data_IF_736021013687
#
_entry.id   IF_736021013687
#
_cell.length_a   1.000
_cell.length_b   1.000
_cell.length_c   1.000
_cell.angle_alpha   90.00
_cell.angle_beta   90.00
_cell.angle_gamma   90.00
#
_symmetry.space_group_name_H-M   'P 1'
#
loop_
_entity.id
_entity.type
_entity.pdbx_description
1 polymer ?
#
# COMPACT_ATOMS: atom_id res chain seq x y z
N UNK A 1 -10.68 -48.62 33.57
CA UNK A 1 -10.74 -47.06 33.89
C UNK A 1 -10.93 -45.88 32.84
N UNK A 2 -11.95 -44.89 32.40
CA UNK A 2 -12.36 -44.20 31.77
C UNK A 2 -11.06 -42.46 31.83
N UNK A 3 -10.24 -42.08 30.94
CA UNK A 3 -10.32 -41.01 30.90
C UNK A 3 -11.15 -39.97 31.22
N UNK A 4 -11.01 -39.15 31.85
CA UNK A 4 -11.70 -37.83 32.08
C UNK A 4 -11.52 -36.70 30.81
N UNK A 5 -12.46 -36.06 30.01
CA UNK A 5 -12.69 -35.07 29.47
C UNK A 5 -12.22 -33.83 29.94
N UNK A 6 -11.90 -32.97 30.13
CA UNK A 6 -11.80 -31.34 30.90
C UNK A 6 -12.22 -30.56 29.75
N UNK A 7 -13.63 -30.10 30.18
CA UNK A 7 -13.97 -29.18 29.38
C UNK A 7 -13.95 -27.84 29.86
N UNK A 8 -12.59 -27.10 29.46
CA UNK A 8 -12.67 -25.66 29.54
C UNK A 8 -12.36 -24.98 28.79
N UNK A 9 -13.04 -23.91 28.02
CA UNK A 9 -12.29 -22.95 27.03
C UNK A 9 -13.60 -22.41 25.91
N UNK A 10 -14.68 -21.67 26.59
CA UNK A 10 -15.42 -20.60 25.68
C UNK A 10 -15.53 -19.61 26.62
N UNK A 11 -14.65 -19.00 26.29
CA UNK A 11 -14.75 -17.70 27.42
C UNK A 11 -14.27 -16.37 26.15
N UNK A 12 -13.10 -16.85 25.56
CA UNK A 12 -12.49 -15.61 25.02
C UNK A 12 -12.60 -14.53 23.74
N UNK A 13 -14.08 -15.12 23.20
CA UNK A 13 -14.50 -14.67 21.92
C UNK A 13 -15.30 -13.19 22.13
N UNK A 14 -15.70 -13.17 23.45
CA UNK A 14 -17.01 -11.70 23.43
C UNK A 14 -15.63 -10.48 24.18
N UNK A 15 -14.55 -11.56 24.66
CA UNK A 15 -14.26 -9.91 25.53
C UNK A 15 -13.73 -9.29 24.42
N UNK A 16 -13.18 -9.40 23.35
CA UNK A 16 -12.49 -9.04 22.29
C UNK A 16 -13.22 -7.94 21.62
N UNK A 17 -14.33 -8.27 21.47
CA UNK A 17 -15.12 -7.03 20.26
C UNK A 17 -15.63 -6.14 21.40
N UNK A 18 -15.19 -5.97 23.04
CA UNK A 18 -15.77 -4.80 23.14
C UNK A 18 -14.83 -3.69 23.57
N UNK A 19 -13.40 -4.95 23.28
CA UNK A 19 -12.18 -3.69 23.92
C UNK A 19 -11.54 -3.13 22.41
N UNK A 20 -12.31 -3.95 20.97
CA UNK A 20 -11.67 -2.86 19.74
C UNK A 20 -12.99 -1.71 19.53
N UNK A 21 -14.41 -1.80 20.12
CA UNK A 21 -14.92 -0.56 20.47
C UNK A 21 -14.26 1.08 21.13
N UNK A 22 -13.76 0.74 22.46
CA UNK A 22 -13.48 0.89 23.07
C UNK A 22 -12.12 1.89 22.55
N UNK A 23 -11.40 0.68 22.10
CA UNK A 23 -10.22 1.97 21.28
C UNK A 23 -10.24 2.88 19.89
N UNK A 24 -11.22 2.42 19.31
CA UNK A 24 -11.71 3.11 18.50
C UNK A 24 -12.47 4.45 18.69
N UNK A 25 -12.90 4.79 19.68
CA UNK A 25 -14.04 6.04 20.30
C UNK A 25 -12.38 6.26 21.20
N UNK A 26 -11.60 6.01 21.76
CA UNK A 26 -10.30 6.70 22.50
C UNK A 26 -9.50 7.41 21.68
N UNK A 27 -9.72 6.91 20.24
CA UNK A 27 -8.43 7.81 18.69
C UNK A 27 -9.15 8.73 18.59
N UNK A 28 -10.85 8.62 18.11
CA UNK A 28 -11.96 9.82 17.67
C UNK A 28 -11.70 10.96 19.16
N UNK A 29 -11.67 10.29 20.18
CA UNK A 29 -11.86 11.37 21.63
C UNK A 29 -10.06 11.88 21.80
N UNK A 30 -9.34 11.36 21.39
CA UNK A 30 -7.86 12.00 20.97
C UNK A 30 -7.72 13.01 20.45
N UNK A 31 -8.15 12.70 18.83
CA UNK A 31 -7.91 13.45 17.84
C UNK A 31 -9.38 14.53 18.16
N UNK A 32 -10.00 14.39 18.39
CA UNK A 32 -10.85 15.39 18.90
C UNK A 32 -10.92 16.75 20.36
N UNK A 33 -9.88 16.14 20.97
CA UNK A 33 -8.83 16.70 21.75
C UNK A 33 -8.03 17.70 21.73
N UNK A 34 -7.66 17.01 20.80
CA UNK A 34 -6.17 17.81 19.80
C UNK A 34 -6.52 19.35 18.86
N UNK A 35 -7.55 18.84 18.27
CA UNK A 35 -8.53 19.79 17.49
C UNK A 35 -9.38 21.06 18.69
N UNK A 36 -9.69 20.44 19.91
CA UNK A 36 -10.48 21.65 21.20
C UNK A 36 -9.48 22.69 21.28
N UNK A 37 -8.39 22.58 20.93
CA UNK A 37 -7.55 24.19 21.68
C UNK A 37 -7.37 24.73 20.17
N UNK A 38 -7.97 24.87 19.60
CA UNK A 38 -7.54 26.08 18.22
C UNK A 38 -9.24 26.32 18.57
N UNK A 39 -9.36 27.56 18.60
CA UNK A 39 -10.22 28.82 18.34
C UNK A 39 -11.45 28.73 17.34
N UNK A 40 -12.47 27.73 17.65
CA UNK A 40 -13.75 27.65 16.31
C UNK A 40 -14.19 28.62 15.64
N UNK A 41 -13.71 28.58 14.14
CA UNK A 41 -13.84 28.99 13.29
C UNK A 41 -15.35 28.06 12.73
N UNK A 42 -16.48 29.06 12.44
CA UNK A 42 -17.60 29.08 12.61
C UNK A 42 -18.01 27.24 12.31
N UNK A 43 -18.82 26.69 13.24
CA UNK A 43 -19.30 25.60 12.79
C UNK A 43 -20.74 25.42 11.48
N UNK A 44 -19.81 25.46 9.89
CA UNK A 44 -20.68 24.91 9.12
C UNK A 44 -20.69 23.85 9.27
N UNK A 45 -22.20 23.54 9.45
CA UNK A 45 -22.58 21.43 9.49
C UNK A 45 -21.89 21.16 8.18
N UNK A 46 -21.17 20.54 7.90
CA UNK A 46 -20.24 19.87 6.84
C UNK A 46 -21.50 18.80 6.15
N UNK A 47 -21.98 19.07 5.26
CA UNK A 47 -22.95 18.19 4.48
C UNK A 47 -21.93 17.09 4.08
N UNK A 48 -22.94 15.88 4.28
CA UNK A 48 -21.77 14.88 4.20
C UNK A 48 -21.98 14.48 2.28
N UNK A 49 -20.88 14.71 1.47
CA UNK A 49 -20.68 14.96 0.25
C UNK A 49 -20.47 13.59 -0.17
N UNK A 50 -21.25 13.15 -1.54
CA UNK A 50 -21.07 11.69 -2.47
C UNK A 50 -19.70 11.85 -2.27
N UNK A 51 -18.77 10.09 -2.17
CA UNK A 51 -17.81 10.02 -2.10
C UNK A 51 -17.19 10.38 -3.48
N UNK A 52 -17.78 10.41 -4.54
CA UNK A 52 -17.22 10.61 -6.28
C UNK A 52 -17.26 12.32 -6.08
N UNK A 53 -17.93 13.07 -5.39
CA UNK A 53 -17.62 14.54 -5.33
C UNK A 53 -16.74 15.01 -4.26
N UNK A 54 -16.17 14.25 -3.35
CA UNK A 54 -14.95 14.48 -2.66
C UNK A 54 -13.92 13.86 -3.54
N UNK A 55 -13.82 13.08 -3.59
CA UNK A 55 -12.62 12.36 -4.59
C UNK A 55 -12.46 13.81 -5.87
N UNK A 56 -13.64 13.95 -6.74
CA UNK A 56 -13.22 14.58 -7.50
C UNK A 56 -12.72 16.36 -7.02
N UNK A 57 -13.48 16.22 -5.89
CA UNK A 57 -13.08 17.95 -5.34
C UNK A 57 -11.47 17.44 -4.80
N UNK A 58 -10.93 16.67 -4.59
CA UNK A 58 -9.92 16.41 -3.88
C UNK A 58 -8.75 16.49 -4.87
N UNK A 59 -9.10 16.07 -6.65
CA UNK A 59 -8.35 15.71 -7.73
C UNK A 59 -8.21 17.20 -8.26
N UNK A 60 -9.13 17.91 -8.19
CA UNK A 60 -9.17 18.96 -8.63
C UNK A 60 -7.98 20.24 -7.45
N UNK A 61 -8.47 19.79 -6.58
CA UNK A 61 -7.80 20.91 -5.54
C UNK A 61 -6.12 20.88 -5.83
N UNK A 62 -5.75 19.30 -5.57
CA UNK A 62 -4.17 19.00 -5.80
C UNK A 62 -3.75 19.67 -7.10
N UNK A 63 -4.10 19.19 -8.19
CA UNK A 63 -4.21 20.13 -9.66
C UNK A 63 -4.21 22.03 -9.54
N UNK A 64 -5.17 22.10 -8.82
CA UNK A 64 -5.00 23.76 -8.81
C UNK A 64 -3.70 24.11 -7.61
N UNK A 65 -3.62 23.46 -6.39
CA UNK A 65 -2.11 23.46 -5.88
C UNK A 65 -1.07 23.30 -6.93
N UNK A 66 -0.79 22.88 -8.21
CA UNK A 66 -0.11 22.59 -9.23
C UNK A 66 0.82 21.50 -8.19
N UNK A 67 0.41 20.73 -7.86
CA UNK A 67 1.08 19.01 -6.92
C UNK A 67 1.16 18.05 -8.33
N UNK A 68 1.90 17.88 -8.68
CA UNK A 68 2.06 16.47 -9.54
C UNK A 68 1.85 14.86 -9.18
N UNK A 69 0.99 14.52 -9.07
CA UNK A 69 0.31 12.75 -8.73
C UNK A 69 -0.25 12.15 -9.71
N UNK A 70 -0.38 10.69 -9.54
CA UNK A 70 -0.75 9.66 -10.35
C UNK A 70 -1.72 9.15 -8.96
N UNK A 71 -3.39 8.27 -9.82
CA UNK A 71 -4.12 7.93 -9.58
C UNK A 71 -3.56 6.12 -9.84
N UNK A 72 -3.56 5.61 -8.29
CA UNK A 72 -3.18 4.18 -8.57
C UNK A 72 -4.48 3.27 -7.74
N UNK A 73 -4.09 2.49 -6.72
CA UNK A 73 -5.19 1.24 -6.20
C UNK A 73 -6.25 0.47 -6.99
N UNK A 74 -7.60 0.88 -6.76
CA UNK A 74 -8.72 0.81 -7.40
C UNK A 74 -9.22 0.79 -8.63
N UNK A 75 -8.76 2.22 -8.97
CA UNK A 75 -9.28 2.63 -10.00
C UNK A 75 -8.03 2.54 -10.56
N UNK A 76 -6.20 1.91 -10.65
CA UNK A 76 -5.61 1.92 -11.49
C UNK A 76 -6.23 0.38 -11.98
N UNK A 77 -6.43 -0.49 -11.02
CA UNK A 77 -7.05 -2.08 -11.29
C UNK A 77 -7.96 -1.80 -12.55
N UNK A 78 -9.42 -1.09 -12.09
CA UNK A 78 -10.28 -0.98 -12.97
C UNK A 78 -9.81 -0.40 -14.36
N UNK A 79 -8.90 0.49 -14.35
CA UNK A 79 -8.84 1.26 -16.09
C UNK A 79 -7.99 -0.11 -16.65
N UNK A 80 -6.84 -0.89 -15.82
CA UNK A 80 -6.08 -1.21 -16.66
C UNK A 80 -6.81 -2.69 -16.71
N UNK A 81 -7.17 -3.36 -16.13
CA UNK A 81 -7.99 -5.16 -15.78
C UNK A 81 -9.23 -5.28 -15.96
N UNK A 82 -9.93 -3.97 -16.28
CA UNK A 82 -11.21 -4.20 -16.56
C UNK A 82 -12.34 -4.40 -14.80
N UNK A 83 -11.12 -4.51 -13.61
CA UNK A 83 -12.15 -5.13 -12.29
C UNK A 83 -12.54 -3.89 -11.34
N UNK A 84 -13.69 -3.84 -11.39
CA UNK A 84 -14.43 -2.82 -10.70
C UNK A 84 -14.97 -3.97 -9.10
N UNK A 85 -14.16 -3.31 -8.11
CA UNK A 85 -14.21 -3.47 -6.90
C UNK A 85 -14.83 -2.03 -5.69
N UNK A 86 -15.47 -2.44 -5.08
CA UNK A 86 -15.95 -1.26 -4.03
C UNK A 86 -14.75 -0.80 -3.49
N UNK A 87 -14.50 0.17 -3.57
CA UNK A 87 -13.50 1.35 -2.48
C UNK A 87 -13.76 1.91 -1.52
N UNK A 88 -13.67 1.96 -0.55
CA UNK A 88 -13.55 3.32 0.89
C UNK A 88 -12.48 4.17 0.64
N UNK A 89 -11.59 4.58 -0.49
CA UNK A 89 -10.38 5.33 -0.67
C UNK A 89 -10.05 5.69 -1.82
N UNK A 90 -9.76 6.77 -2.19
CA UNK A 90 -8.76 6.63 -3.51
C UNK A 90 -7.22 6.90 -3.26
N UNK A 91 -6.44 6.05 -3.58
CA UNK A 91 -5.19 6.09 -3.35
C UNK A 91 -4.73 7.32 -4.49
N UNK A 92 -4.03 8.19 -3.99
CA UNK A 92 -3.00 9.12 -4.75
C UNK A 92 -1.58 9.07 -4.67
N UNK A 93 -0.40 8.92 -5.38
CA UNK A 93 0.64 8.78 -5.38
C UNK A 93 0.88 10.19 -5.82
N UNK A 94 2.17 10.60 -4.94
CA UNK A 94 2.77 12.32 -5.21
C UNK A 94 4.17 11.71 -4.66
N UNK A 95 5.36 12.87 -5.19
CA UNK A 95 6.46 12.37 -4.49
C UNK A 95 7.04 13.27 -2.98
N UNK A 96 7.47 12.63 -2.21
CA UNK A 96 7.48 13.00 -1.21
C UNK A 96 7.79 14.52 -1.11
N UNK A 97 8.71 15.01 -1.27
CA UNK A 97 8.84 16.68 -2.16
C UNK A 97 8.01 17.90 -2.38
N UNK A 98 6.53 17.05 -2.59
CA UNK A 98 5.05 17.89 -2.84
C UNK A 98 4.32 17.32 -1.58
N UNK A 99 4.50 16.44 -0.72
CA UNK A 99 3.67 16.17 0.35
C UNK A 99 3.04 17.42 1.22
N UNK A 100 3.55 18.17 1.39
CA UNK A 100 3.70 19.43 2.37
C UNK A 100 2.68 20.52 1.40
N UNK A 101 2.88 20.55 -0.05
CA UNK A 101 2.69 21.32 -0.31
C UNK A 101 0.94 20.50 -0.91
N UNK A 102 0.51 19.81 -1.08
CA UNK A 102 -0.43 18.80 -1.02
C UNK A 102 -1.30 18.92 0.65
N UNK A 103 -0.72 18.59 1.33
CA UNK A 103 -1.12 18.50 2.59
C UNK A 103 -1.73 20.25 3.15
N UNK A 104 -1.38 21.52 2.16
CA UNK A 104 -1.59 22.65 3.05
C UNK A 104 -2.67 22.90 1.91
N UNK A 105 -2.98 22.29 0.73
CA UNK A 105 -3.80 22.87 -0.06
C UNK A 105 -5.40 22.48 0.27
N UNK A 106 -4.89 21.06 0.77
CA UNK A 106 -6.15 19.62 1.12
C UNK A 106 -6.70 20.85 2.53
N UNK A 107 -6.04 21.33 3.43
CA UNK A 107 -6.25 22.02 4.61
C UNK A 107 -6.76 23.38 4.76
N UNK A 108 -6.28 24.16 3.51
CA UNK A 108 -6.81 25.04 3.16
C UNK A 108 -8.70 24.90 2.90
N UNK A 109 -8.69 23.71 1.91
CA UNK A 109 -10.29 23.28 1.60
C UNK A 109 -11.09 23.02 2.50
N UNK A 110 -10.81 22.72 3.70
CA UNK A 110 -11.47 22.56 4.96
C UNK A 110 -11.34 21.18 5.52
N UNK A 111 -10.50 20.12 4.90
CA UNK A 111 -9.65 18.85 5.30
C UNK A 111 -9.13 18.66 6.26
N UNK A 112 -9.65 17.51 7.04
CA UNK A 112 -8.37 17.24 7.88
C UNK A 112 -7.54 16.32 7.23
N UNK A 113 -6.08 16.67 7.86
CA UNK A 113 -4.73 16.13 7.54
C UNK A 113 -3.70 15.57 8.50
N UNK A 114 -3.19 14.36 8.40
CA UNK A 114 -2.11 13.47 8.93
C UNK A 114 -1.46 12.78 8.10
N UNK A 115 -0.12 13.19 8.73
CA UNK A 115 0.90 12.03 8.11
C UNK A 115 0.81 10.95 8.94
N UNK A 116 0.35 10.08 8.69
CA UNK A 116 -0.55 8.63 9.41
C UNK A 116 0.78 7.80 9.65
N UNK A 117 1.83 7.75 8.55
CA UNK A 117 3.21 6.68 8.51
C UNK A 117 3.88 7.48 7.85
N UNK A 118 5.07 7.90 8.94
CA UNK A 118 5.84 9.61 8.19
C UNK A 118 6.68 8.91 7.19
N UNK A 119 7.07 7.62 7.24
CA UNK A 119 8.09 7.35 6.05
C UNK A 119 7.19 6.75 4.65
N UNK A 120 5.52 6.41 4.26
CA UNK A 120 5.09 6.58 3.52
C UNK A 120 3.76 7.16 3.15
N UNK A 121 2.82 7.46 4.67
CA UNK A 121 1.71 7.08 3.96
C UNK A 121 1.10 9.19 4.96
N UNK A 122 0.27 9.97 4.43
CA UNK A 122 -0.47 10.54 4.54
C UNK A 122 -1.96 10.77 4.13
N UNK A 123 -2.70 10.93 4.88
CA UNK A 123 -4.44 10.97 4.87
C UNK A 123 -5.13 12.36 4.97
N UNK A 124 -6.35 12.30 3.87
CA UNK A 124 -6.93 13.80 3.87
C UNK A 124 -8.19 13.28 4.59
N UNK A 125 -9.14 13.99 5.18
CA UNK A 125 -10.45 13.13 5.70
C UNK A 125 -11.40 14.46 5.61
N UNK A 126 -12.82 14.31 4.86
CA UNK A 126 -14.07 15.28 4.81
C UNK A 126 -14.90 14.23 4.78
N UNK A 127 -15.43 14.19 6.28
CA UNK A 127 -16.33 13.49 6.60
C UNK A 127 -16.40 11.99 6.91
N UNK A 128 -16.71 10.99 6.26
CA UNK A 128 -16.48 9.62 6.60
C UNK A 128 -15.88 9.57 5.76
N UNK A 129 -15.07 10.16 4.65
CA UNK A 129 -14.30 10.09 3.46
C UNK A 129 -13.20 10.23 3.76
N UNK A 130 -12.22 9.70 3.03
CA UNK A 130 -10.96 10.22 3.11
C UNK A 130 -10.38 9.72 1.64
N UNK A 131 -8.78 10.23 1.77
CA UNK A 131 -7.92 10.08 0.87
C UNK A 131 -6.92 9.78 0.42
N UNK A 132 -6.12 8.51 0.57
CA UNK A 132 -4.66 8.01 0.79
C UNK A 132 -3.40 8.84 -0.22
N UNK A 133 -2.32 9.72 0.78
CA UNK A 133 -1.72 10.06 0.17
C UNK A 133 -0.58 9.69 0.08
N UNK A 134 0.31 8.72 -1.03
CA UNK A 134 1.17 7.44 -0.82
C UNK A 134 2.45 8.80 -1.16
N UNK A 135 3.32 7.78 -0.86
CA UNK A 135 4.84 8.77 -1.30
C UNK A 135 5.96 7.69 -1.42
N UNK A 136 5.74 6.46 -0.92
CA UNK A 136 6.20 5.62 -0.59
C UNK A 136 5.47 4.09 -0.65
N UNK A 137 6.37 3.01 -0.49
CA UNK A 137 5.66 1.49 -0.07
C UNK A 137 5.85 1.43 1.69
N UNK A 138 4.89 0.93 2.46
CA UNK A 138 5.23 0.85 3.70
C UNK A 138 6.87 -0.31 4.02
N UNK A 139 7.18 -0.56 3.35
CA UNK A 139 8.52 -1.77 3.73
C UNK A 139 9.21 -0.72 3.09
N UNK A 140 9.90 0.31 2.51
CA UNK A 140 10.48 1.34 2.16
C UNK A 140 11.15 1.13 0.63
N UNK A 141 10.36 -0.06 0.08
CA UNK A 141 11.40 -0.30 -1.76
C UNK A 141 10.69 0.73 -2.78
N UNK A 142 9.43 1.12 -2.86
CA UNK A 142 8.48 1.42 -3.49
C UNK A 142 8.51 3.23 -3.22
N UNK A 143 9.71 3.74 -3.61
CA UNK A 143 9.49 5.48 -3.29
C UNK A 143 9.13 5.90 -5.07
N UNK A 144 7.81 6.72 -4.44
CA UNK A 144 7.51 7.78 -5.66
C UNK A 144 8.29 8.87 -6.09
N UNK A 145 8.95 8.81 -6.81
CA UNK A 145 9.79 9.47 -7.83
C UNK A 145 9.17 10.71 -9.34
N UNK A 146 9.99 11.09 -9.85
CA UNK A 146 9.03 12.30 -11.28
C UNK A 146 9.45 10.99 -12.14
N UNK A 147 9.76 9.69 -12.16
CA UNK A 147 9.27 8.91 -13.62
C UNK A 147 8.34 7.88 -13.27
N UNK A 148 7.63 8.21 -12.05
CA UNK A 148 6.05 7.59 -12.07
C UNK A 148 4.98 8.63 -13.13
N UNK A 149 5.93 9.68 -12.22
CA UNK A 149 4.60 10.78 -12.65
C UNK A 149 4.89 11.27 -14.25
N UNK A 150 6.30 11.37 -15.52
CA UNK A 150 6.53 11.38 -16.28
C UNK A 150 5.72 10.31 -17.30
N UNK A 151 5.52 8.86 -16.88
CA UNK A 151 5.35 7.39 -17.46
C UNK A 151 3.95 7.63 -17.57
N UNK A 152 2.96 8.46 -16.89
CA UNK A 152 1.72 8.47 -16.29
C UNK A 152 0.90 8.60 -17.84
N UNK A 153 -0.50 7.47 -17.84
CA UNK A 153 -1.22 7.89 -18.84
C UNK A 153 -2.59 9.14 -18.30
N UNK A 154 -2.63 10.10 -19.00
CA UNK A 154 -3.71 10.89 -19.23
C UNK A 154 -5.14 10.33 -19.05
N UNK A 155 -5.95 10.46 -18.11
CA UNK A 155 -7.52 9.93 -17.84
C UNK A 155 -8.45 10.82 -17.31
N UNK A 156 -9.34 10.68 -17.16
CA UNK A 156 -10.70 11.14 -16.37
C UNK A 156 -11.14 10.75 -15.41
N UNK A 157 -11.29 10.98 -14.41
CA UNK A 157 -11.83 10.20 -13.15
C UNK A 157 -13.03 11.13 -12.27
N UNK A 158 -13.97 10.94 -12.34
CA UNK A 158 -14.78 12.11 -11.35
C UNK A 158 -14.94 13.20 -12.13
N UNK A 159 -15.33 13.23 -13.22
CA UNK A 159 -15.08 14.19 -14.24
C UNK A 159 -14.22 15.17 -14.35
N UNK A 160 -12.82 14.92 -13.81
CA UNK A 160 -11.70 15.51 -13.38
C UNK A 160 -10.81 14.63 -14.29
N UNK A 161 -9.48 16.14 -14.54
CA UNK A 161 -8.50 15.21 -15.48
C UNK A 161 -7.13 14.61 -14.24
N UNK A 162 -6.86 13.57 -15.06
CA UNK A 162 -6.14 13.13 -13.59
C UNK A 162 -5.00 12.38 -14.42
N UNK A 163 -3.96 11.53 -14.28
CA UNK A 163 -3.03 10.65 -14.64
C UNK A 163 -2.96 9.41 -13.56
N UNK A 164 -2.86 8.86 -14.38
CA UNK A 164 -3.34 6.69 -13.50
C UNK A 164 -1.70 6.33 -13.43
N UNK A 165 -1.31 5.76 -12.35
CA UNK A 165 -0.20 5.15 -11.93
C UNK A 165 0.29 4.22 -13.36
N UNK A 166 1.63 3.99 -13.68
CA UNK A 166 2.11 3.22 -14.88
C UNK A 166 1.96 1.70 -14.32
N UNK A 167 1.18 1.17 -15.10
CA UNK A 167 0.98 -0.54 -14.51
C UNK A 167 2.26 -1.25 -13.95
N UNK A 168 3.22 -0.84 -13.98
CA UNK A 168 4.49 -2.01 -13.65
C UNK A 168 5.11 -1.38 -12.24
N UNK A 169 4.68 0.59 -12.34
CA UNK A 169 4.75 0.83 -10.64
C UNK A 169 3.65 0.28 -9.58
N UNK A 170 2.12 0.08 -10.38
CA UNK A 170 0.75 -0.69 -9.84
C UNK A 170 1.49 -2.31 -9.45
N UNK A 171 1.97 -2.77 -10.11
CA UNK A 171 2.55 -4.23 -10.01
C UNK A 171 3.47 -3.97 -8.65
N UNK A 172 4.81 -3.10 -9.11
CA UNK A 172 5.76 -3.40 -8.42
C UNK A 172 5.50 -3.33 -6.74
N UNK A 173 4.28 -2.21 -6.65
CA UNK A 173 4.24 -1.79 -5.17
C UNK A 173 2.76 -2.78 -4.99
N UNK A 174 2.87 -3.52 -5.42
CA UNK A 174 1.45 -5.01 -4.71
C UNK A 174 2.42 -6.05 -4.94
N UNK A 175 3.71 -6.22 -5.83
CA UNK A 175 4.80 -7.61 -5.31
C UNK A 175 5.07 -7.65 -3.94
N UNK A 176 4.71 -6.41 -2.73
CA UNK A 176 5.37 -7.11 -1.51
C UNK A 176 4.43 -7.41 -0.64
N UNK A 177 3.09 -7.11 -1.03
CA UNK A 177 1.83 -7.53 0.10
C UNK A 177 1.46 -8.79 0.09
N UNK A 178 2.25 -9.54 1.07
CA UNK A 178 1.60 -10.50 1.46
C UNK A 178 1.36 -10.98 2.89
N UNK A 179 0.50 -10.12 3.24
CA UNK A 179 0.19 -10.33 4.82
C UNK A 179 -0.98 -11.14 5.07
N UNK A 180 -0.38 -11.55 6.02
CA UNK A 180 -1.71 -13.00 6.73
C UNK A 180 -2.93 -12.65 6.18
N UNK A 181 -3.41 -11.13 6.17
CA UNK A 181 -4.75 -10.70 6.25
C UNK A 181 -5.34 -10.31 4.81
N UNK A 182 -4.04 -9.94 3.83
CA UNK A 182 -3.70 -9.30 2.67
C UNK A 182 -3.13 -9.87 1.99
N UNK A 183 -3.25 -10.10 0.95
CA UNK A 183 -2.61 -10.65 -0.10
C UNK A 183 -3.21 -9.92 -1.46
N UNK A 184 -2.40 -9.28 -2.33
CA UNK A 184 -2.58 -8.29 -3.45
C UNK A 184 -1.68 -9.32 -5.13
N UNK A 185 -1.52 -10.57 -4.67
CA UNK A 185 -1.10 -11.37 -5.56
C UNK A 185 -2.35 -11.33 -6.92
N UNK A 186 -3.59 -11.45 -6.50
CA UNK A 186 -4.73 -11.59 -7.31
C UNK A 186 -4.65 -10.46 -8.40
N UNK A 187 -4.45 -8.99 -7.72
CA UNK A 187 -4.77 -8.01 -8.67
C UNK A 187 -3.53 -7.73 -9.38
N UNK A 188 -2.21 -8.82 -9.13
CA UNK A 188 -1.29 -8.57 -10.16
C UNK A 188 -1.57 -9.53 -10.94
N UNK A 189 -1.55 -10.83 -10.84
CA UNK A 189 -2.00 -11.85 -12.25
C UNK A 189 -3.52 -10.99 -12.91
N UNK A 190 -4.25 -10.32 -12.51
CA UNK A 190 -5.32 -9.38 -13.59
C UNK A 190 -4.66 -8.76 -14.19
N UNK A 191 -3.83 -7.52 -13.56
CA UNK A 191 -2.82 -6.97 -14.65
C UNK A 191 -1.81 -7.68 -15.63
N UNK A 192 -1.50 -8.41 -15.12
CA UNK A 192 0.01 -9.42 -15.87
C UNK A 192 -1.16 -9.70 -17.10
N UNK A 193 -2.54 -10.56 -17.10
CA UNK A 193 -3.39 -10.92 -17.90
C UNK A 193 -3.87 -9.91 -18.55
N UNK A 194 -4.32 -8.80 -18.49
CA UNK A 194 -4.88 -7.80 -19.04
C UNK A 194 -3.41 -7.08 -19.79
N UNK A 195 -2.31 -6.91 -19.13
CA UNK A 195 -1.19 -6.21 -19.45
C UNK A 195 0.22 -6.67 -20.17
N UNK A 196 0.33 -7.83 -20.11
CA UNK A 196 1.46 -8.97 -19.88
C UNK A 196 2.30 -8.79 -21.19
N UNK A 197 1.38 -8.53 -22.08
CA UNK A 197 2.22 -8.68 -23.80
C UNK A 197 2.37 -7.45 -23.78
N UNK A 198 2.15 -6.48 -23.29
CA UNK A 198 2.45 -4.60 -23.27
C UNK A 198 3.12 -3.99 -22.68
N UNK A 199 3.66 -4.81 -21.24
CA UNK A 199 4.07 -3.84 -20.72
C UNK A 199 5.88 -3.67 -20.84
N UNK A 200 6.29 -2.82 -20.47
CA UNK A 200 7.49 -2.44 -20.47
C UNK A 200 8.56 -3.23 -18.82
N UNK A 201 8.59 -4.58 -19.87
CA UNK A 201 9.40 -5.51 -18.59
C UNK A 201 11.03 -4.97 -18.27
N UNK A 202 11.44 -4.04 -19.06
CA UNK A 202 12.73 -3.05 -18.44
C UNK A 202 12.85 -2.90 -17.46
N UNK A 203 11.62 -2.09 -17.42
CA UNK A 203 11.31 -1.02 -16.48
C UNK A 203 10.60 -2.08 -14.73
N UNK A 204 9.64 -2.75 -15.57
CA UNK A 204 9.73 -3.49 -14.44
C UNK A 204 10.65 -4.19 -13.40
N UNK A 205 11.70 -5.16 -14.32
CA UNK A 205 12.55 -5.75 -13.81
C UNK A 205 13.76 -4.54 -13.46
N UNK A 206 13.76 -3.85 -13.65
CA UNK A 206 14.51 -2.44 -13.16
C UNK A 206 13.63 -1.87 -11.68
N UNK A 207 12.71 -1.67 -11.27
CA UNK A 207 12.11 -1.56 -10.20
C UNK A 207 12.37 -2.57 -9.18
N UNK A 208 12.08 -3.77 -9.43
CA UNK A 208 12.15 -4.95 -8.93
C UNK A 208 13.80 -5.10 -8.44
N UNK A 209 14.64 -4.59 -9.00
CA UNK A 209 15.84 -4.86 -8.55
C UNK A 209 16.74 -6.33 -7.96
N UNK A 210 17.02 -6.03 -7.20
CA UNK A 210 17.55 -7.28 -6.05
C UNK A 210 16.48 -7.93 -5.51
N UNK A 211 15.13 -7.43 -5.38
CA UNK A 211 14.37 -8.23 -4.96
C UNK A 211 13.28 -9.21 -5.97
N UNK A 212 14.03 -9.52 -7.03
CA UNK A 212 13.60 -10.19 -8.55
C UNK A 212 12.60 -11.72 -8.35
N UNK A 213 13.52 -12.28 -7.00
CA UNK A 213 13.07 -13.48 -6.51
C UNK A 213 11.41 -13.76 -6.06
N UNK A 214 10.88 -12.08 -5.78
CA UNK A 214 9.46 -11.84 -5.37
C UNK A 214 8.23 -11.83 -6.64
N UNK A 215 9.21 -11.03 -7.67
CA UNK A 215 8.31 -11.21 -9.01
C UNK A 215 8.13 -12.36 -9.79
N UNK A 216 9.51 -13.15 -10.05
CA UNK A 216 9.86 -14.41 -10.12
C UNK A 216 8.72 -15.61 -9.92
N UNK A 217 8.52 -15.59 -8.05
CA UNK A 217 7.18 -16.07 -7.57
C UNK A 217 6.01 -15.78 -7.98
N UNK A 218 5.49 -14.46 -7.94
CA UNK A 218 4.15 -13.68 -8.97
C UNK A 218 4.38 -14.42 -10.38
N UNK A 219 5.48 -14.61 -11.17
CA UNK A 219 4.93 -15.17 -12.06
C UNK A 219 4.96 -16.41 -12.37
N UNK A 220 5.59 -17.11 -11.52
CA UNK A 220 5.09 -18.63 -11.55
C UNK A 220 4.15 -18.66 -10.86
N UNK A 221 3.18 -18.19 -9.83
CA UNK A 221 2.05 -18.18 -9.78
C UNK A 221 0.82 -17.55 -10.43
N UNK A 222 1.41 -17.01 -11.30
CA UNK A 222 0.47 -16.44 -12.50
C UNK A 222 0.24 -17.78 -13.40
N UNK A 223 1.31 -17.95 -13.62
CA UNK A 223 1.59 -19.29 -14.80
C UNK A 223 0.34 -20.59 -14.73
N UNK A 224 0.55 -20.74 -12.98
CA UNK A 224 -0.60 -21.94 -12.42
C UNK A 224 -1.87 -20.74 -12.57
N UNK A 225 -2.75 -20.39 -12.16
CA UNK A 225 -3.63 -19.40 -12.29
C UNK A 225 -4.07 -19.23 -13.81
N UNK A 226 -3.66 -19.14 -14.63
CA UNK A 226 -3.84 -18.46 -16.29
C UNK A 226 -3.05 -19.35 -16.87
N UNK A 227 -3.27 -20.77 -16.93
CA UNK A 227 -2.50 -21.52 -17.69
C UNK A 227 -2.49 -21.72 -19.46
N UNK A 228 -3.06 -21.02 -19.65
CA UNK A 228 -3.52 -20.33 -21.00
C UNK A 228 -3.02 -18.93 -21.35
N UNK A 229 -2.77 -17.91 -20.54
CA UNK A 229 -2.21 -16.50 -20.64
C UNK A 229 -0.85 -16.34 -20.49
N UNK A 230 -0.14 -17.86 -19.90
CA UNK A 230 1.47 -17.83 -19.59
C UNK A 230 2.39 -17.08 -21.08
N UNK A 231 1.92 -17.06 -21.97
CA UNK A 231 2.70 -16.39 -23.27
C UNK A 231 2.54 -14.97 -23.68
N UNK A 232 1.67 -14.16 -22.22
CA UNK A 232 2.00 -12.95 -22.23
C UNK A 232 2.73 -12.35 -21.45
N UNK A 233 4.12 -13.27 -20.65
CA UNK A 233 4.81 -13.28 -20.11
C UNK A 233 5.89 -13.31 -21.31
N UNK A 234 6.42 -12.41 -21.88
CA UNK A 234 8.15 -12.60 -22.93
C UNK A 234 8.85 -13.93 -22.10
N UNK A 235 9.38 -14.52 -23.06
CA UNK A 235 10.17 -15.87 -22.83
C UNK A 235 11.59 -15.29 -22.47
N UNK A 236 12.02 -14.40 -23.31
CA UNK A 236 13.27 -13.53 -22.36
C UNK A 236 13.17 -13.41 -21.02
N UNK A 237 12.26 -12.76 -19.93
CA UNK A 237 12.10 -12.63 -19.21
C UNK A 237 11.82 -13.80 -18.00
N UNK A 238 11.33 -15.12 -18.35
CA UNK A 238 11.81 -16.40 -17.76
C UNK A 238 12.54 -16.65 -17.91
N UNK A 239 12.87 -16.78 -18.75
CA UNK A 239 14.63 -17.24 -19.37
C UNK A 239 15.61 -16.73 -18.32
N UNK A 240 15.35 -15.00 -18.50
CA UNK A 240 16.59 -14.40 -17.44
C UNK A 240 16.21 -14.52 -16.06
N UNK A 241 15.24 -14.82 -15.64
CA UNK A 241 14.61 -14.90 -14.44
C UNK A 241 15.73 -16.22 -13.91
N UNK A 242 15.26 -17.58 -14.57
CA UNK A 242 15.20 -18.43 -14.51
C UNK A 242 16.83 -18.97 -14.85
N UNK A 243 17.73 -18.30 -15.44
CA UNK A 243 19.22 -18.43 -15.63
C UNK A 243 19.71 -17.40 -14.04
N UNK A 244 19.31 -16.27 -13.33
CA UNK A 244 19.91 -15.74 -12.81
C UNK A 244 19.80 -16.82 -11.27
N UNK A 245 18.21 -17.44 -11.15
CA UNK A 245 18.13 -18.12 -10.00
C UNK A 245 19.09 -19.33 -10.02
N UNK A 246 19.42 -20.08 -11.78
CA UNK A 246 20.59 -21.02 -11.14
C UNK A 246 21.69 -20.24 -10.99
N UNK A 247 22.16 -19.32 -11.71
CA UNK A 247 23.87 -18.12 -11.19
C UNK A 247 23.66 -18.18 -9.79
N UNK A 248 22.46 -17.88 -9.12
CA UNK A 248 22.67 -17.46 -7.56
C UNK A 248 22.23 -18.78 -6.53
N UNK A 249 22.42 -19.58 -6.57
CA UNK A 249 22.02 -21.25 -5.63
C UNK A 249 22.62 -20.96 -4.66
N UNK A 250 23.60 -20.34 -4.27
CA UNK A 250 24.78 -20.14 -2.88
C UNK A 250 23.68 -19.26 -2.30
N UNK A 251 24.11 -19.62 -0.50
CA UNK A 251 23.65 -18.81 0.04
C UNK A 251 24.12 -17.35 0.15
N UNK A 252 23.87 -17.06 0.63
CA UNK A 252 24.63 -15.69 0.89
C UNK A 252 25.10 -15.31 2.69
N UNK A 253 25.89 -15.28 2.88
CA UNK A 253 26.24 -15.01 4.79
C UNK A 253 26.01 -13.95 5.21
N UNK A 254 25.00 -13.58 5.16
CA UNK A 254 23.83 -11.92 5.48
C UNK A 254 22.52 -12.31 6.49
N UNK A 255 23.15 -12.00 8.07
CA UNK A 255 21.56 -12.15 8.67
C UNK A 255 21.03 -10.89 9.00
N UNK A 256 20.71 -10.91 7.70
CA UNK A 256 18.77 -10.52 7.45
C UNK A 256 17.74 -11.29 7.22
N UNK A 257 16.74 -10.97 7.26
CA UNK A 257 15.49 -11.26 7.04
C UNK A 257 14.40 -10.40 6.32
N UNK A 258 14.16 -10.92 5.01
CA UNK A 258 14.02 -10.82 3.70
C UNK A 258 12.29 -10.70 3.93
N UNK A 259 11.60 -11.37 4.86
CA UNK A 259 10.70 -11.58 4.85
C UNK A 259 9.70 -10.36 5.18
N UNK A 260 10.34 -9.67 6.21
CA UNK A 260 9.86 -8.47 6.74
C UNK A 260 9.54 -7.08 5.43
N UNK A 261 10.22 -7.74 4.69
CA UNK A 261 9.65 -6.62 3.12
C UNK A 261 8.25 -7.22 2.53
N UNK A 262 7.76 -8.23 3.47
CA UNK A 262 6.62 -9.07 2.61
C UNK A 262 5.04 -9.05 3.87
N UNK A 263 5.94 -9.03 4.81
CA UNK A 263 4.86 -8.97 6.26
C UNK A 263 5.66 -8.64 6.98
N UNK A 264 4.54 -7.09 7.77
CA UNK A 264 5.09 -6.68 9.16
C UNK A 264 5.16 -7.62 10.27
N UNK A 265 4.12 -8.54 10.20
CA UNK A 265 4.00 -9.42 11.37
C UNK A 265 4.72 -10.63 11.34
N UNK A 266 4.83 -11.20 10.58
CA UNK A 266 5.08 -12.70 9.95
C UNK A 266 5.85 -13.32 10.74
N UNK A 267 6.79 -12.56 9.96
CA UNK A 267 8.87 -12.32 10.43
C UNK A 267 9.03 -11.66 11.92
N UNK A 268 8.36 -11.02 12.56
CA UNK A 268 8.51 -10.35 13.77
C UNK A 268 9.69 -12.12 14.56
N UNK A 269 9.16 -12.98 14.28
CA UNK A 269 9.66 -14.22 15.61
C UNK A 269 11.23 -14.13 14.89
N UNK A 270 11.53 -14.53 13.53
CA UNK A 270 12.73 -14.44 13.26
C UNK A 270 13.71 -13.59 13.86
N UNK A 271 12.95 -12.35 13.64
CA UNK A 271 13.71 -11.07 14.28
C UNK A 271 14.19 -11.09 15.71
N UNK A 272 13.35 -11.50 16.85
CA UNK A 272 13.37 -11.33 18.41
C UNK A 272 14.24 -12.94 18.55
N UNK A 273 14.06 -13.51 18.10
CA UNK A 273 14.10 -15.27 18.97
C UNK A 273 15.64 -15.66 17.95
N UNK A 274 15.70 -15.34 16.60
CA UNK A 274 16.32 -16.17 15.86
C UNK A 274 17.75 -15.30 15.41
N UNK A 275 17.77 -14.16 15.74
CA UNK A 275 18.74 -12.65 15.70
C UNK A 275 18.95 -12.76 14.54
N UNK A 276 17.90 -12.40 13.30
CA UNK A 276 18.13 -11.74 12.19
C UNK A 276 18.17 -10.36 12.25
N UNK A 277 18.54 -9.59 10.88
CA UNK A 277 18.35 -8.15 11.32
C UNK A 277 16.70 -7.86 10.11
N UNK A 278 16.09 -6.65 10.49
CA UNK A 278 15.01 -6.33 9.95
C UNK A 278 15.76 -5.99 8.51
N UNK A 279 15.20 -6.38 7.38
CA UNK A 279 15.78 -5.56 6.05
C UNK A 279 15.09 -3.92 5.56
N UNK A 280 14.05 -3.53 6.71
CA UNK A 280 13.67 -2.32 6.23
C UNK A 280 14.38 -1.59 6.92
N UNK A 281 15.16 -1.94 7.72
CA UNK A 281 16.16 -0.31 8.81
C UNK A 281 17.68 -0.90 8.20
N UNK A 282 18.38 0.23 8.52
CA UNK A 282 20.05 0.18 8.02
C UNK A 282 20.42 -0.90 8.75
N UNK A 283 21.28 -1.32 8.39
CA UNK A 283 22.09 -0.72 7.05
C UNK A 283 21.16 -1.55 5.77
N UNK A 284 20.40 -2.16 5.90
CA UNK A 284 19.80 -3.42 4.81
C UNK A 284 18.90 -2.33 4.09
N UNK A 285 17.66 -1.68 4.69
CA UNK A 285 16.65 -0.76 4.19
C UNK A 285 16.98 0.68 4.86
N UNK A 286 15.84 1.29 4.44
CA UNK A 286 16.53 3.35 4.49
C UNK A 286 14.96 3.25 5.42
N UNK A 287 14.12 2.74 5.95
CA UNK A 287 13.24 3.31 6.99
C UNK A 287 13.92 3.09 8.21
N UNK A 288 13.24 4.63 8.86
CA UNK A 288 13.46 4.83 10.24
C UNK A 288 13.14 3.63 11.19
N UNK A 289 13.98 3.16 12.23
CA UNK A 289 13.43 2.14 12.82
C UNK A 289 12.04 2.39 14.03
N UNK A 290 12.16 3.99 14.15
CA UNK A 290 10.53 4.39 14.96
C UNK A 290 9.51 4.43 14.06
N UNK A 291 9.56 4.53 12.99
CA UNK A 291 8.36 4.67 11.93
C UNK A 291 8.00 3.30 11.55
N UNK A 292 8.98 2.16 11.30
CA UNK A 292 8.99 0.54 11.62
C UNK A 292 8.29 0.36 12.82
N UNK A 293 8.48 0.40 13.72
CA UNK A 293 7.62 0.01 15.18
C UNK A 293 5.88 1.11 15.13
N UNK A 294 5.99 2.36 14.49
CA UNK A 294 4.67 2.85 14.69
C UNK A 294 3.74 1.95 13.70
N UNK A 295 4.25 1.48 12.57
CA UNK A 295 3.54 0.82 11.60
C UNK A 295 3.17 -0.58 11.90
N UNK A 296 4.48 -1.27 12.58
CA UNK A 296 3.92 -2.99 13.67
C UNK A 296 3.19 -2.51 14.16
N UNK A 297 2.97 -1.49 15.07
CA UNK A 297 1.99 -1.18 16.47
C UNK A 297 0.76 -1.31 15.88
N UNK A 298 0.46 -0.89 14.81
CA UNK A 298 -0.77 -0.27 14.08
C UNK A 298 -1.67 -1.83 13.56
N UNK A 299 -1.02 -2.65 13.80
CA UNK A 299 -1.48 -3.98 13.18
C UNK A 299 -2.60 -4.34 14.71
N UNK A 300 -4.06 -4.61 13.34
CA UNK A 300 -5.27 -4.76 14.14
C UNK A 300 -5.41 -3.37 14.59
N UNK A 301 -5.27 -2.11 14.43
CA UNK A 301 -6.20 -0.71 15.07
C UNK A 301 -6.35 -0.29 13.50
N UNK A 302 -6.26 -0.62 12.05
CA UNK A 302 -6.41 -0.11 10.83
C UNK A 302 -7.32 -0.68 10.46
N UNK A 303 -8.48 -1.10 10.24
CA UNK A 303 -9.49 -1.41 9.74
C UNK A 303 -10.40 -0.47 9.04
#
# INVERSE_FOLDING_TARGET
MPLRHDARGRGGWLERGLYETAVMSNLLVTAKKAAKRRTPLSTRRMVSLPASQFYGDTLRTLAEAEVPFVVGGAFALKHYAGIDRATKDLDVFLCRKDLARALEALREKGYLTDETFPHWLAKAWCGEHFVDLIYASANGLCEVDDAWIDSAKAITIFDQPAFLCPVEEVIWSKCFVMERERFDGADIYHLLAAKGDTLDWNRLLTNVGAHWRVLLGHLVFYAFVYPRERQKIPAWVMDGLMARMVAERGSEDVPVCNGTLLSREQYLFDLREKGYADARIAPYGNVPEPDIEQWTDAIGKIK
#
